data_IF_904342667000
#
_entry.id   IF_904342667000
#
_cell.length_a   1.000
_cell.length_b   1.000
_cell.length_c   1.000
_cell.angle_alpha   90.00
_cell.angle_beta   90.00
_cell.angle_gamma   90.00
#
_symmetry.space_group_name_H-M   'P 1'
#
loop_
_entity.id
_entity.type
_entity.pdbx_description
1 polymer ?
#
# COMPACT_ATOMS: atom_id res chain seq x y z
N UNK A 1 -12.14 11.67 -0.20
CA UNK A 1 -11.26 12.37 -0.97
C UNK A 1 -11.86 13.07 -2.26
N UNK A 2 -12.61 12.84 -2.86
CA UNK A 2 -14.12 13.76 -3.74
C UNK A 2 -13.43 15.34 -3.16
N UNK A 3 -13.69 15.82 -1.90
CA UNK A 3 -13.59 17.22 -1.59
C UNK A 3 -12.05 17.55 -0.48
N UNK A 4 -12.05 19.01 -0.44
CA UNK A 4 -10.47 19.49 0.26
C UNK A 4 -9.46 19.58 -0.59
N UNK A 5 -8.15 20.28 -0.08
CA UNK A 5 -7.48 20.96 -1.46
C UNK A 5 -6.91 20.12 -1.92
N UNK A 6 -7.05 18.15 -1.91
CA UNK A 6 -6.52 17.67 -2.63
C UNK A 6 -7.27 17.09 -3.79
N UNK A 7 -8.57 17.40 -3.83
CA UNK A 7 -9.52 16.89 -5.23
C UNK A 7 -8.90 16.44 -6.28
N UNK A 8 -8.30 17.17 -6.72
CA UNK A 8 -7.62 16.99 -8.51
C UNK A 8 -6.36 16.30 -8.51
N UNK A 9 -5.57 15.81 -7.76
CA UNK A 9 -4.61 14.98 -7.68
C UNK A 9 -5.29 13.49 -7.38
N UNK A 10 -6.72 13.39 -6.19
CA UNK A 10 -7.55 12.48 -6.59
C UNK A 10 -7.93 11.99 -7.27
N UNK A 11 -8.49 12.93 -8.04
CA UNK A 11 -9.12 12.65 -9.29
C UNK A 11 -7.96 11.77 -10.64
N UNK A 12 -6.65 12.81 -10.68
CA UNK A 12 -6.01 11.73 -11.33
C UNK A 12 -5.43 10.83 -11.37
N UNK A 13 -5.45 10.44 -9.80
CA UNK A 13 -4.54 8.87 -9.24
C UNK A 13 -6.09 7.94 -9.86
N UNK A 14 -7.57 8.57 -9.78
CA UNK A 14 -9.00 7.67 -9.85
C UNK A 14 -8.85 7.53 -11.27
N UNK A 15 -7.93 8.19 -12.35
CA UNK A 15 -8.29 7.80 -13.48
C UNK A 15 -6.84 6.87 -14.32
N UNK A 16 -5.78 7.24 -13.43
CA UNK A 16 -4.80 6.30 -13.61
C UNK A 16 -4.60 4.78 -13.20
N UNK A 17 -5.50 4.77 -11.95
CA UNK A 17 -6.34 3.37 -11.98
C UNK A 17 -7.29 2.77 -12.80
N UNK A 18 -8.09 3.32 -13.26
CA UNK A 18 -9.05 3.22 -14.27
C UNK A 18 -8.28 2.91 -15.12
N UNK A 19 -7.32 3.41 -16.11
CA UNK A 19 -6.55 3.49 -17.26
C UNK A 19 -5.30 2.09 -17.17
N UNK A 20 -4.62 1.39 -15.97
CA UNK A 20 -4.04 0.76 -15.68
C UNK A 20 -4.97 -0.68 -16.04
N UNK A 21 -6.57 -0.85 -15.29
CA UNK A 21 -7.45 -1.49 -14.71
C UNK A 21 -7.64 -1.90 -16.28
N UNK A 22 -8.11 -0.81 -17.09
CA UNK A 22 -8.56 -1.19 -18.57
C UNK A 22 -7.70 -1.82 -19.73
N UNK A 23 -6.16 -1.45 -19.26
CA UNK A 23 -5.33 -1.94 -19.39
C UNK A 23 -4.57 -3.09 -19.79
N UNK A 24 -4.79 -3.54 -18.10
CA UNK A 24 -4.36 -4.83 -17.29
C UNK A 24 -2.99 -5.02 -17.05
N UNK A 25 -2.53 -3.27 -16.98
CA UNK A 25 -1.03 -3.12 -16.52
C UNK A 25 -0.98 -3.02 -14.75
N UNK A 26 0.47 -3.40 -14.60
CA UNK A 26 0.43 -3.23 -13.28
C UNK A 26 0.10 -1.76 -12.65
N UNK A 27 -0.99 -1.62 -12.02
CA UNK A 27 -1.09 -0.31 -11.29
C UNK A 27 -0.23 0.03 -10.07
N UNK A 28 0.24 -1.16 -9.52
CA UNK A 28 1.48 -0.24 -8.16
C UNK A 28 2.51 0.76 -9.28
N UNK A 29 3.27 -0.12 -10.31
CA UNK A 29 4.19 0.62 -11.14
C UNK A 29 3.26 2.10 -12.25
N UNK A 30 3.19 1.68 -12.47
CA UNK A 30 2.39 2.49 -13.42
C UNK A 30 1.66 3.89 -12.74
N UNK A 31 1.12 4.16 -11.42
CA UNK A 31 0.40 4.74 -10.52
C UNK A 31 1.22 5.20 -9.77
N UNK A 32 2.32 5.36 -9.33
CA UNK A 32 3.27 5.41 -8.58
C UNK A 32 3.74 6.33 -7.96
N UNK A 33 4.01 7.20 -9.43
CA UNK A 33 4.16 8.99 -9.02
C UNK A 33 3.05 9.67 -8.75
N UNK A 34 1.41 9.32 -9.36
CA UNK A 34 0.29 10.17 -8.87
C UNK A 34 -0.07 9.92 -7.79
N UNK A 35 0.01 8.39 -7.57
CA UNK A 35 -0.17 7.97 -5.87
C UNK A 35 0.27 8.67 -4.67
N UNK A 36 1.76 8.67 -5.17
CA UNK A 36 2.79 9.82 -4.42
C UNK A 36 2.57 11.40 -4.36
N UNK A 37 2.25 11.36 -5.57
CA UNK A 37 1.84 13.11 -5.31
C UNK A 37 0.28 13.84 -4.62
N UNK A 38 -0.53 12.44 -4.60
CA UNK A 38 -1.35 12.67 -3.46
C UNK A 38 -1.27 12.53 -2.34
N UNK A 39 -0.32 11.68 -1.80
CA UNK A 39 -0.27 11.35 -0.77
C UNK A 39 1.02 12.41 -0.05
N UNK A 40 1.41 13.42 -0.69
CA UNK A 40 2.17 14.47 -0.24
C UNK A 40 1.03 15.47 -0.45
N UNK A 41 0.38 15.81 -0.85
CA UNK A 41 -0.66 16.49 -0.73
C UNK A 41 -1.45 16.67 0.44
N UNK A 42 -1.88 15.27 0.68
CA UNK A 42 -2.87 14.74 1.83
C UNK A 42 -1.61 15.20 3.42
N UNK A 43 -0.47 14.84 3.12
CA UNK A 43 0.69 15.19 4.28
C UNK A 43 0.48 16.90 4.48
N UNK A 44 0.62 17.42 3.31
CA UNK A 44 0.44 19.07 3.00
C UNK A 44 -0.77 19.27 3.75
N UNK A 45 -1.72 19.01 3.87
CA UNK A 45 -3.09 18.99 4.19
C UNK A 45 -3.80 18.32 5.64
N UNK A 46 -2.69 18.03 5.95
CA UNK A 46 -2.90 16.54 7.68
C UNK A 46 -3.97 17.34 8.24
N UNK A 47 -4.37 18.12 8.39
CA UNK A 47 -5.12 18.79 9.67
C UNK A 47 -7.13 18.00 8.85
N UNK A 48 -7.03 18.33 7.95
CA UNK A 48 -8.15 18.20 7.25
C UNK A 48 -7.92 16.41 7.01
N UNK A 49 -7.16 15.93 6.05
CA UNK A 49 -6.99 14.49 5.77
C UNK A 49 -6.60 13.21 6.81
N UNK A 50 -6.43 13.48 8.00
CA UNK A 50 -5.77 13.08 9.24
C UNK A 50 -6.33 11.80 9.78
N UNK A 51 -7.57 11.45 9.39
CA UNK A 51 -7.95 10.40 9.95
C UNK A 51 -7.73 9.37 8.92
N UNK A 52 -7.49 9.66 6.86
CA UNK A 52 -7.01 8.73 5.92
C UNK A 52 -5.75 8.28 6.58
N UNK A 53 -4.66 9.59 6.51
CA UNK A 53 -3.39 9.34 7.25
C UNK A 53 -2.88 8.34 7.84
N UNK A 54 -4.09 8.41 9.27
CA UNK A 54 -4.14 7.55 10.06
C UNK A 54 -4.41 6.16 9.89
N UNK A 55 -4.97 6.11 9.31
CA UNK A 55 -5.68 4.91 8.77
C UNK A 55 -4.21 3.79 7.96
N UNK A 56 -3.18 4.93 7.09
CA UNK A 56 -2.74 4.10 6.31
C UNK A 56 -1.46 4.10 7.07
N UNK A 57 -1.33 4.73 8.09
CA UNK A 57 -0.27 4.25 8.54
C UNK A 57 -0.43 3.31 9.71
N UNK A 58 -1.62 3.03 10.08
CA UNK A 58 -1.63 1.72 11.21
C UNK A 58 -2.07 0.42 10.15
N UNK A 59 -2.12 0.37 9.41
CA UNK A 59 -1.94 -0.41 7.99
C UNK A 59 -0.93 -1.05 7.58
N UNK A 60 0.08 -0.11 7.76
CA UNK A 60 1.91 -0.21 6.79
C UNK A 60 2.30 -0.64 8.17
N UNK A 61 1.73 -0.03 9.56
CA UNK A 61 2.72 -0.72 11.16
C UNK A 61 1.93 -2.40 11.08
N UNK A 62 0.69 -2.73 10.34
CA UNK A 62 0.42 -4.27 10.78
C UNK A 62 0.81 -4.76 9.68
N UNK A 63 1.01 -4.52 8.39
CA UNK A 63 1.86 -5.21 7.14
C UNK A 63 3.28 -5.41 7.69
N UNK A 64 3.96 -4.80 8.53
CA UNK A 64 5.67 -4.49 8.95
C UNK A 64 5.14 -6.11 10.06
N UNK A 65 4.30 -5.78 11.06
CA UNK A 65 4.21 -6.79 12.30
C UNK A 65 4.26 -8.48 11.51
N UNK A 66 3.19 -8.07 10.46
CA UNK A 66 2.85 -9.69 9.73
C UNK A 66 4.19 -10.16 9.13
N UNK A 67 5.16 -9.18 8.29
CA UNK A 67 6.02 -9.55 7.65
C UNK A 67 7.08 -10.14 8.51
N UNK A 68 7.39 -9.55 9.99
CA UNK A 68 8.15 -9.63 10.98
C UNK A 68 8.15 -11.31 11.45
N UNK A 69 6.46 -11.75 11.57
CA UNK A 69 5.87 -12.84 11.98
C UNK A 69 5.98 -13.84 10.95
N UNK A 70 5.76 -13.59 9.70
CA UNK A 70 6.42 -14.55 8.67
C UNK A 70 7.90 -14.89 8.27
N UNK A 71 8.37 -14.13 8.66
CA UNK A 71 10.38 -14.28 8.79
C UNK A 71 10.80 -14.94 9.96
N UNK A 72 10.06 -15.13 11.04
CA UNK A 72 10.27 -15.68 12.48
C UNK A 72 10.00 -17.26 12.38
N UNK A 73 8.98 -17.33 11.82
CA UNK A 73 8.31 -18.66 11.15
C UNK A 73 8.90 -19.22 10.33
N UNK A 74 9.44 -18.77 8.88
CA UNK A 74 9.85 -19.10 7.76
C UNK A 74 11.28 -19.95 8.89
N UNK A 75 11.98 -19.25 9.70
CA UNK A 75 13.03 -20.06 10.33
C UNK A 75 13.34 -21.47 11.32
N UNK A 76 11.57 -21.31 11.23
CA UNK A 76 10.73 -22.59 12.11
C UNK A 76 10.28 -23.86 10.59
N UNK A 77 9.84 -22.79 9.85
CA UNK A 77 9.21 -24.14 8.47
C UNK A 77 10.13 -24.51 7.81
N UNK A 78 11.33 -23.42 7.55
CA UNK A 78 12.47 -24.24 6.82
C UNK A 78 13.00 -25.53 7.36
N UNK A 79 13.07 -25.59 8.76
CA UNK A 79 13.18 -27.01 9.78
C UNK A 79 12.29 -27.54 9.33
N UNK A 80 11.26 -27.37 9.70
CA UNK A 80 10.23 -28.65 9.30
C UNK A 80 10.48 -29.21 7.91
N UNK A 81 10.29 -28.29 7.29
CA UNK A 81 10.63 -28.93 5.59
C UNK A 81 11.59 -29.79 5.14
N UNK A 82 12.89 -29.59 5.86
CA UNK A 82 13.81 -30.15 5.84
C UNK A 82 13.60 -31.62 6.14
N UNK A 83 12.69 -31.96 7.20
CA UNK A 83 12.17 -33.16 8.08
C UNK A 83 11.57 -33.55 6.76
N UNK A 84 10.72 -33.13 6.18
CA UNK A 84 9.89 -33.78 5.30
C UNK A 84 10.08 -34.49 4.25
N UNK A 85 11.32 -34.07 3.43
CA UNK A 85 11.79 -34.52 2.21
C UNK A 85 12.77 -35.33 2.19
N UNK A 86 12.43 -36.02 3.34
CA UNK A 86 13.73 -36.88 3.96
C UNK A 86 13.40 -38.85 4.02
N UNK A 87 11.74 -38.60 3.72
CA UNK A 87 11.04 -40.21 3.73
C UNK A 87 10.53 -40.05 2.65
#
# INVERSE_FOLDING_TARGET
MKSGGCKDSFIEWEKCIEEGEKNKEDIVEKCFEVTSALKKCMEAHSDYYAPVLQAEKAAREDLEKENEKVQGNEGLSSASNLVLWND
#
